data_IF_764064591758
#
_entry.id   IF_764064591758
#
_cell.length_a   1.000
_cell.length_b   1.000
_cell.length_c   1.000
_cell.angle_alpha   90.00
_cell.angle_beta   90.00
_cell.angle_gamma   90.00
#
_symmetry.space_group_name_H-M   'P 1'
#
loop_
_entity.id
_entity.type
_entity.pdbx_description
1 polymer ?
#
# COMPACT_ATOMS: atom_id res chain seq x y z
N UNK A 1 -38.94 4.96 42.30
CA UNK A 1 -39.94 5.46 41.10
C UNK A 1 -39.01 5.85 39.88
N UNK A 2 -39.87 4.93 39.23
CA UNK A 2 -39.45 5.16 37.53
C UNK A 2 -39.90 6.45 36.51
N UNK A 3 -38.87 7.15 35.63
CA UNK A 3 -39.60 7.50 34.73
C UNK A 3 -38.95 8.00 33.20
N UNK A 4 -38.69 6.91 32.43
CA UNK A 4 -37.94 6.75 31.41
C UNK A 4 -38.21 7.77 30.10
N UNK A 5 -37.07 7.97 29.77
CA UNK A 5 -37.14 8.64 28.39
C UNK A 5 -36.78 7.61 27.63
N UNK A 6 -38.01 7.34 26.20
CA UNK A 6 -37.63 6.86 25.13
C UNK A 6 -37.32 7.96 24.18
N UNK A 7 -36.45 8.15 23.66
CA UNK A 7 -36.17 8.54 22.17
C UNK A 7 -36.75 7.81 20.90
N UNK A 8 -37.78 7.99 20.15
CA UNK A 8 -37.99 7.26 19.21
C UNK A 8 -37.20 7.95 17.95
N UNK A 9 -36.28 6.50 17.49
CA UNK A 9 -36.18 7.04 15.67
C UNK A 9 -37.23 6.91 14.79
N UNK A 10 -37.66 8.00 14.53
CA UNK A 10 -38.39 8.26 13.36
C UNK A 10 -37.73 9.55 13.01
N UNK A 11 -36.81 10.07 12.27
CA UNK A 11 -36.83 11.47 11.32
C UNK A 11 -35.43 11.54 10.83
N UNK A 12 -35.01 10.48 9.63
CA UNK A 12 -33.83 10.05 8.98
C UNK A 12 -34.60 9.58 7.70
N UNK A 13 -36.03 9.78 7.82
CA UNK A 13 -36.11 8.92 6.71
C UNK A 13 -37.55 9.73 5.18
N UNK A 14 -37.13 11.29 5.40
CA UNK A 14 -37.66 12.15 4.49
C UNK A 14 -37.01 13.24 3.73
N UNK A 15 -35.69 13.13 3.61
CA UNK A 15 -34.97 13.49 2.39
C UNK A 15 -34.32 12.78 1.13
N UNK A 16 -35.28 12.14 0.65
CA UNK A 16 -35.03 10.80 -0.54
C UNK A 16 -35.47 10.95 -1.94
N UNK A 17 -36.58 11.67 -1.72
CA UNK A 17 -38.11 11.32 -2.26
C UNK A 17 -38.24 12.30 -3.04
N UNK A 18 -37.98 13.67 -3.48
CA UNK A 18 -38.19 14.48 -4.15
C UNK A 18 -37.35 15.17 -5.31
N UNK A 19 -37.29 14.49 -6.09
CA UNK A 19 -36.46 14.68 -7.42
C UNK A 19 -36.67 14.15 -8.30
N UNK A 20 -37.78 13.33 -8.53
CA UNK A 20 -38.23 12.56 -9.72
C UNK A 20 -39.74 13.09 -9.55
N UNK A 21 -40.25 14.17 -11.10
CA UNK A 21 -41.22 14.37 -11.64
C UNK A 21 -41.70 15.18 -12.50
N UNK A 22 -41.45 15.16 -13.31
CA UNK A 22 -42.71 15.94 -14.78
C UNK A 22 -42.17 17.24 -15.32
N UNK A 23 -41.75 17.14 -16.33
CA UNK A 23 -42.46 18.87 -16.96
C UNK A 23 -41.28 18.92 -18.60
N UNK A 24 -41.86 18.15 -19.50
CA UNK A 24 -41.88 18.49 -20.73
C UNK A 24 -42.61 20.15 -21.32
N UNK A 25 -41.94 21.00 -21.03
CA UNK A 25 -42.46 22.07 -22.17
C UNK A 25 -41.52 22.39 -23.43
N UNK A 26 -42.36 22.14 -24.40
CA UNK A 26 -41.79 22.86 -25.72
C UNK A 26 -41.91 24.34 -26.00
N UNK A 27 -41.27 24.58 -26.54
CA UNK A 27 -41.38 26.03 -26.83
C UNK A 27 -40.39 26.22 -28.63
N UNK A 28 -41.70 26.50 -29.43
CA UNK A 28 -41.34 26.88 -30.65
C UNK A 28 -40.64 28.43 -30.55
N UNK A 29 -39.65 28.20 -31.81
CA UNK A 29 -39.57 29.82 -32.50
C UNK A 29 -38.57 31.04 -32.15
N UNK A 30 -38.18 31.51 -32.48
CA UNK A 30 -37.64 32.68 -32.35
C UNK A 30 -36.01 33.42 -32.66
N UNK A 31 -35.89 33.62 -34.11
CA UNK A 31 -34.99 34.41 -35.24
C UNK A 31 -33.61 34.73 -34.55
N UNK A 32 -32.74 34.00 -35.09
CA UNK A 32 -31.31 34.70 -35.66
C UNK A 32 -30.69 35.77 -34.69
N UNK A 33 -29.78 35.48 -34.59
CA UNK A 33 -28.56 35.94 -34.79
C UNK A 33 -27.06 35.48 -35.17
N UNK A 34 -26.04 35.94 -36.22
CA UNK A 34 -24.56 35.46 -36.48
C UNK A 34 -23.97 34.56 -35.77
N UNK A 35 -23.62 33.35 -36.30
CA UNK A 35 -22.62 32.72 -36.06
C UNK A 35 -21.38 32.82 -36.81
N UNK A 36 -20.68 33.44 -35.96
CA UNK A 36 -18.92 34.19 -36.73
C UNK A 36 -18.06 32.62 -36.85
N UNK A 37 -17.51 32.05 -37.48
CA UNK A 37 -16.83 30.49 -37.51
C UNK A 37 -15.54 30.57 -36.80
N UNK A 38 -14.85 31.89 -36.62
CA UNK A 38 -13.41 32.10 -36.42
C UNK A 38 -13.04 31.17 -34.75
N UNK A 39 -13.50 31.04 -34.65
CA UNK A 39 -13.18 30.69 -32.73
C UNK A 39 -13.10 29.41 -32.61
N UNK A 40 -13.28 28.35 -33.50
CA UNK A 40 -13.31 26.76 -33.68
C UNK A 40 -11.47 26.32 -34.16
N UNK A 41 -10.68 27.04 -34.26
CA UNK A 41 -9.69 26.51 -35.09
C UNK A 41 -8.52 26.41 -34.06
N UNK A 42 -8.59 26.97 -32.14
CA UNK A 42 -7.74 27.01 -31.95
C UNK A 42 -7.27 26.54 -30.54
N UNK A 43 -8.24 25.31 -30.75
CA UNK A 43 -8.13 23.74 -29.90
C UNK A 43 -7.56 22.42 -30.47
N UNK A 44 -7.06 22.47 -31.94
CA UNK A 44 -6.76 21.20 -32.92
C UNK A 44 -5.51 21.15 -32.90
N UNK A 45 -4.56 22.09 -32.57
CA UNK A 45 -2.96 22.35 -32.90
C UNK A 45 -2.42 22.20 -32.01
N UNK A 46 -2.78 21.61 -30.95
CA UNK A 46 -1.79 21.46 -29.73
C UNK A 46 -1.02 20.00 -29.44
N UNK A 47 -1.85 19.19 -30.23
CA UNK A 47 -1.26 17.69 -30.43
C UNK A 47 -0.43 16.95 -31.16
N UNK A 48 0.48 17.48 -32.17
CA UNK A 48 1.25 16.96 -33.49
C UNK A 48 2.00 17.80 -33.34
N UNK A 49 3.03 18.01 -32.34
CA UNK A 49 4.07 18.69 -31.96
C UNK A 49 5.22 18.48 -31.42
N UNK A 50 4.57 16.92 -30.33
CA UNK A 50 5.96 16.24 -29.54
C UNK A 50 6.29 15.06 -30.32
N UNK A 51 6.41 14.76 -31.37
CA UNK A 51 7.11 13.83 -31.91
C UNK A 51 8.06 14.22 -33.50
N UNK A 52 9.14 14.89 -32.45
CA UNK A 52 10.74 14.91 -33.03
C UNK A 52 11.66 15.51 -31.91
N UNK A 53 11.80 15.18 -30.97
CA UNK A 53 13.13 15.61 -30.15
C UNK A 53 13.96 14.34 -29.26
N UNK A 54 13.79 13.18 -29.82
CA UNK A 54 14.32 12.54 -29.48
C UNK A 54 15.57 11.88 -29.48
N UNK A 55 16.57 12.99 -29.28
CA UNK A 55 18.12 13.44 -29.67
C UNK A 55 19.22 13.98 -28.30
N UNK A 56 18.85 12.96 -27.17
CA UNK A 56 20.35 13.57 -26.10
C UNK A 56 19.55 14.09 -24.69
N UNK A 57 18.98 12.51 -24.36
CA UNK A 57 18.94 12.13 -22.94
C UNK A 57 20.14 12.25 -22.56
N UNK A 58 20.68 12.97 -21.08
CA UNK A 58 22.06 12.54 -20.73
C UNK A 58 22.00 11.10 -19.79
N UNK A 59 22.91 10.27 -19.81
CA UNK A 59 23.24 8.78 -19.88
C UNK A 59 23.31 9.27 -18.02
N UNK A 60 21.81 8.91 -17.07
CA UNK A 60 22.27 8.62 -15.51
C UNK A 60 23.17 7.61 -15.25
N UNK A 61 24.11 7.39 -14.89
CA UNK A 61 24.44 6.39 -14.50
C UNK A 61 23.98 5.68 -12.64
N UNK A 62 23.81 5.33 -12.37
CA UNK A 62 23.55 4.78 -10.93
C UNK A 62 24.69 4.73 -9.96
N UNK A 63 25.10 6.33 -10.15
CA UNK A 63 26.29 6.73 -9.01
C UNK A 63 25.36 7.30 -7.80
N UNK A 64 25.71 6.33 -6.34
CA UNK A 64 25.29 6.50 -5.15
C UNK A 64 24.52 8.01 -4.85
N UNK A 65 22.97 7.81 -4.89
CA UNK A 65 22.10 9.31 -4.69
C UNK A 65 22.77 9.74 -3.56
N UNK A 66 23.72 10.97 -3.61
CA UNK A 66 24.00 11.55 -2.49
C UNK A 66 22.81 11.93 -1.61
N UNK A 67 22.77 12.12 -0.33
CA UNK A 67 22.12 12.14 0.61
C UNK A 67 21.50 13.76 0.04
N UNK A 68 20.26 13.83 0.14
CA UNK A 68 19.64 14.92 0.05
C UNK A 68 19.83 15.88 0.89
N UNK A 69 21.39 16.70 1.17
CA UNK A 69 21.27 17.76 2.35
C UNK A 69 20.65 19.02 1.50
N UNK A 70 19.71 19.58 1.98
CA UNK A 70 19.19 20.49 1.92
C UNK A 70 19.83 21.50 2.57
N UNK A 71 20.48 22.45 2.11
CA UNK A 71 21.42 24.11 2.31
C UNK A 71 20.37 24.67 3.14
N UNK A 72 18.92 24.24 3.25
CA UNK A 72 17.80 25.64 4.08
C UNK A 72 16.80 24.39 5.42
N UNK A 73 17.61 23.23 5.61
CA UNK A 73 17.64 22.20 6.55
C UNK A 73 18.70 21.95 7.55
N UNK A 74 18.43 23.00 8.52
CA UNK A 74 19.35 22.99 9.43
C UNK A 74 19.99 21.80 10.02
N UNK A 75 21.02 21.44 10.77
CA UNK A 75 21.95 20.22 10.73
C UNK A 75 21.18 19.31 12.01
N UNK A 76 21.43 18.09 11.38
CA UNK A 76 20.94 16.84 12.38
C UNK A 76 20.56 17.01 13.55
N UNK A 77 20.29 17.50 14.25
CA UNK A 77 20.25 17.20 15.85
C UNK A 77 20.12 16.07 16.20
N UNK A 78 20.79 15.09 16.79
CA UNK A 78 20.56 13.85 17.70
C UNK A 78 19.62 13.89 18.34
N UNK A 79 18.46 13.61 17.76
CA UNK A 79 16.78 13.38 18.86
C UNK A 79 17.19 11.95 19.50
N UNK A 80 17.75 11.81 20.84
CA UNK A 80 17.61 10.49 21.45
C UNK A 80 16.21 10.01 21.30
N UNK A 81 16.22 8.60 20.95
CA UNK A 81 15.02 7.93 20.35
C UNK A 81 14.39 7.69 22.03
N UNK A 82 13.15 8.06 22.08
CA UNK A 82 11.97 7.43 22.56
C UNK A 82 11.59 6.34 21.52
N UNK A 83 11.52 4.77 22.49
CA UNK A 83 11.00 4.05 21.60
C UNK A 83 9.90 4.01 20.39
N UNK A 84 10.44 4.09 18.96
CA UNK A 84 9.48 3.78 17.90
C UNK A 84 10.26 3.94 16.67
N UNK A 85 10.18 2.52 16.54
CA UNK A 85 10.39 1.79 15.09
C UNK A 85 12.26 2.78 14.63
N UNK A 86 13.18 2.03 14.44
CA UNK A 86 14.72 2.04 14.01
C UNK A 86 14.14 1.59 12.42
N UNK A 87 13.58 2.28 11.53
CA UNK A 87 13.49 1.84 10.16
C UNK A 87 14.84 2.83 9.86
N UNK A 88 16.51 2.41 9.38
CA UNK A 88 17.29 3.18 9.28
C UNK A 88 17.91 2.58 7.95
N UNK A 89 17.05 2.27 7.22
CA UNK A 89 17.54 1.63 6.03
C UNK A 89 17.90 2.97 4.86
N UNK A 90 18.42 2.77 4.39
CA UNK A 90 19.03 3.29 3.27
C UNK A 90 18.24 3.32 1.68
N UNK A 91 17.84 4.73 1.62
CA UNK A 91 17.40 4.92 0.47
C UNK A 91 17.67 3.92 -0.76
N UNK A 92 16.89 2.59 -1.55
CA UNK A 92 17.23 1.73 -2.62
C UNK A 92 18.17 0.72 -1.81
N UNK A 93 18.34 0.98 -0.39
CA UNK A 93 19.56 -0.39 -0.13
C UNK A 93 18.53 -1.00 1.10
N UNK A 94 18.53 -2.27 1.19
CA UNK A 94 17.93 -2.70 2.23
C UNK A 94 19.69 -3.44 3.38
N UNK A 95 19.42 -3.42 4.19
CA UNK A 95 20.56 -3.97 5.34
C UNK A 95 21.39 -5.11 4.77
N UNK A 96 22.29 -5.94 4.31
CA UNK A 96 23.22 -6.60 3.74
C UNK A 96 22.74 -7.98 3.97
N UNK A 97 21.72 -7.94 4.57
CA UNK A 97 21.26 -9.80 4.88
C UNK A 97 19.90 -10.39 4.50
N UNK A 98 19.47 -9.31 3.41
CA UNK A 98 18.32 -9.32 2.18
C UNK A 98 18.74 -10.51 1.35
N UNK A 99 18.20 -11.08 0.70
CA UNK A 99 17.80 -11.66 -0.75
C UNK A 99 17.33 -11.38 -1.69
N UNK A 100 17.81 -11.68 -3.20
CA UNK A 100 17.09 -11.20 -4.23
C UNK A 100 16.49 -12.29 -4.77
N UNK A 101 15.40 -12.35 -5.55
CA UNK A 101 14.81 -13.24 -6.47
C UNK A 101 14.70 -12.73 -7.50
N UNK A 102 15.34 -12.84 -8.99
CA UNK A 102 15.18 -12.13 -10.57
C UNK A 102 14.44 -13.37 -11.24
N UNK A 103 13.45 -13.05 -11.58
CA UNK A 103 12.51 -13.67 -12.43
C UNK A 103 12.85 -14.09 -13.66
N UNK A 104 13.22 -15.63 -14.24
CA UNK A 104 13.63 -15.46 -15.14
C UNK A 104 13.19 -14.98 -16.50
N UNK A 105 13.52 -13.79 -17.16
CA UNK A 105 13.48 -13.33 -18.62
C UNK A 105 12.46 -12.56 -18.41
N UNK A 106 11.84 -12.00 -19.25
CA UNK A 106 10.14 -11.18 -19.46
C UNK A 106 8.99 -11.63 -18.53
N UNK A 107 8.77 -10.87 -16.75
CA UNK A 107 7.77 -11.02 -16.79
C UNK A 107 6.48 -10.12 -17.14
N UNK A 108 5.56 -10.83 -17.08
CA UNK A 108 4.17 -10.29 -18.19
C UNK A 108 3.48 -9.58 -17.03
N UNK A 109 3.31 -8.26 -17.33
CA UNK A 109 2.15 -7.73 -16.12
C UNK A 109 0.72 -7.89 -16.81
N UNK A 110 -0.25 -7.49 -15.64
CA UNK A 110 -1.90 -7.53 -15.87
C UNK A 110 -2.05 -6.65 -17.58
N UNK A 111 -1.23 -5.41 -17.36
CA UNK A 111 -1.71 -4.28 -18.57
C UNK A 111 -0.97 -5.35 -19.92
N UNK A 112 -0.26 -6.39 -19.74
CA UNK A 112 0.54 -6.73 -21.31
C UNK A 112 1.95 -5.79 -21.92
N UNK A 113 2.17 -5.28 -20.73
CA UNK A 113 3.43 -4.48 -20.46
C UNK A 113 4.57 -5.82 -20.18
N UNK A 114 6.05 -5.93 -20.65
CA UNK A 114 6.75 -6.13 -19.73
C UNK A 114 8.17 -5.82 -18.74
N UNK A 115 8.08 -6.44 -18.02
CA UNK A 115 9.34 -6.31 -17.24
C UNK A 115 10.36 -7.38 -17.03
N UNK A 116 11.77 -6.97 -18.33
CA UNK A 116 12.78 -7.92 -17.96
C UNK A 116 13.30 -8.20 -16.52
N UNK A 117 13.92 -9.07 -16.42
CA UNK A 117 14.13 -9.54 -15.17
C UNK A 117 14.06 -9.23 -13.62
N UNK A 118 12.73 -8.92 -13.57
CA UNK A 118 11.65 -8.44 -12.60
C UNK A 118 12.27 -8.79 -11.13
N UNK A 119 12.84 -8.23 -10.14
CA UNK A 119 13.53 -8.81 -8.73
C UNK A 119 12.53 -8.27 -7.82
N UNK A 120 12.58 -9.13 -7.10
CA UNK A 120 12.29 -9.30 -5.24
C UNK A 120 13.10 -9.43 -4.40
N UNK A 121 13.33 -8.19 -3.88
CA UNK A 121 14.16 -7.98 -2.37
C UNK A 121 13.29 -8.90 -1.08
N UNK A 122 13.75 -9.88 -0.54
CA UNK A 122 13.38 -10.26 0.33
C UNK A 122 13.58 -10.63 1.66
N UNK A 123 13.69 -11.03 3.27
CA UNK A 123 13.90 -11.28 3.91
C UNK A 123 13.11 -12.69 4.50
N UNK A 124 13.84 -13.77 5.26
CA UNK A 124 13.88 -14.59 5.88
C UNK A 124 14.55 -14.67 7.20
N UNK A 125 12.85 -15.73 8.21
CA UNK A 125 13.50 -15.98 9.82
C UNK A 125 12.77 -17.51 9.67
N UNK A 126 14.00 -18.05 10.67
CA UNK A 126 13.45 -19.47 11.06
C UNK A 126 13.90 -20.46 9.66
N UNK A 127 13.56 -21.81 10.28
CA UNK A 127 14.10 -22.99 9.10
C UNK A 127 12.63 -23.13 8.53
N UNK A 128 12.84 -23.60 6.82
CA UNK A 128 12.14 -24.02 6.20
C UNK A 128 12.48 -25.79 6.75
N UNK A 129 10.92 -26.30 6.68
CA UNK A 129 10.79 -27.91 6.86
C UNK A 129 11.23 -29.06 5.81
N UNK A 130 11.50 -30.13 6.15
CA UNK A 130 11.50 -31.03 5.12
C UNK A 130 10.41 -31.00 4.22
N UNK A 131 8.86 -30.72 4.30
CA UNK A 131 8.09 -30.96 3.34
C UNK A 131 7.67 -29.86 3.20
N UNK A 132 8.57 -28.76 3.54
CA UNK A 132 8.61 -27.13 3.03
C UNK A 132 7.40 -26.51 2.87
N UNK A 133 6.59 -26.61 3.91
CA UNK A 133 4.74 -26.16 4.11
C UNK A 133 4.49 -25.69 4.94
N UNK A 134 5.66 -25.08 6.22
CA UNK A 134 5.65 -24.38 7.70
C UNK A 134 5.85 -22.84 7.19
N UNK A 135 5.56 -22.28 6.06
CA UNK A 135 5.69 -21.39 5.27
C UNK A 135 4.53 -20.06 5.88
N UNK A 136 4.81 -18.80 6.55
CA UNK A 136 4.32 -17.74 6.75
C UNK A 136 4.83 -17.22 5.66
N UNK A 137 3.92 -16.37 5.07
CA UNK A 137 4.30 -15.03 4.12
C UNK A 137 3.80 -13.59 4.98
N UNK A 138 4.43 -12.90 4.96
CA UNK A 138 4.07 -11.20 5.39
C UNK A 138 4.34 -10.21 4.82
N UNK A 139 3.10 -9.96 4.54
CA UNK A 139 2.95 -8.57 3.49
C UNK A 139 3.02 -7.33 4.14
N UNK A 140 3.98 -6.36 4.01
CA UNK A 140 4.40 -4.81 4.44
C UNK A 140 3.63 -3.82 3.85
N UNK A 141 2.84 -3.14 4.48
CA UNK A 141 2.17 -1.52 4.37
C UNK A 141 2.87 -1.03 3.44
N UNK A 142 2.39 0.12 2.82
CA UNK A 142 2.71 1.19 1.49
C UNK A 142 4.08 1.84 1.86
N UNK A 143 4.54 1.99 3.29
CA UNK A 143 5.67 2.58 3.46
C UNK A 143 6.40 1.50 3.96
N UNK A 144 6.61 0.55 3.85
CA UNK A 144 7.31 -1.16 4.96
C UNK A 144 8.42 -1.30 3.90
N UNK A 145 8.73 -2.33 4.61
CA UNK A 145 9.50 -3.14 3.58
C UNK A 145 9.88 -4.44 3.81
N UNK A 146 10.95 -5.03 3.47
CA UNK A 146 11.25 -6.66 3.96
C UNK A 146 11.49 -7.06 5.30
N UNK A 147 12.21 -6.15 6.33
CA UNK A 147 12.74 -6.56 7.41
C UNK A 147 11.95 -5.79 8.63
N UNK A 148 11.01 -7.02 8.46
CA UNK A 148 9.61 -7.55 9.60
C UNK A 148 10.39 -7.15 10.98
N UNK A 149 11.37 -7.27 11.21
CA UNK A 149 11.80 -6.91 12.55
C UNK A 149 11.81 -5.61 13.09
N UNK A 150 11.71 -4.61 12.18
CA UNK A 150 11.83 -3.46 12.06
C UNK A 150 10.90 -2.48 12.54
N UNK A 151 9.50 -3.16 12.55
CA UNK A 151 8.36 -2.65 12.39
C UNK A 151 7.57 -3.54 13.38
N UNK A 152 7.63 -5.33 13.13
CA UNK A 152 6.70 -6.13 13.55
C UNK A 152 7.71 -6.80 14.44
N UNK A 153 8.57 -6.77 15.05
CA UNK A 153 9.72 -6.85 15.91
C UNK A 153 9.44 -8.10 17.03
N UNK A 154 8.19 -7.22 18.02
CA UNK A 154 7.58 -7.64 19.12
C UNK A 154 7.33 -9.20 18.20
N UNK A 155 6.28 -9.27 17.52
CA UNK A 155 5.49 -10.53 17.13
C UNK A 155 6.73 -12.02 16.49
N UNK A 156 7.98 -11.20 15.86
CA UNK A 156 8.74 -12.20 15.17
C UNK A 156 10.34 -12.96 16.52
N UNK A 157 10.12 -13.69 16.30
CA UNK A 157 10.68 -14.83 17.35
C UNK A 157 10.56 -15.93 17.73
N UNK A 158 11.42 -16.59 18.65
CA UNK A 158 11.23 -18.12 19.25
C UNK A 158 9.73 -17.67 20.37
N UNK A 159 8.79 -18.94 19.97
CA UNK A 159 7.47 -18.48 20.69
C UNK A 159 6.41 -17.85 20.51
N UNK A 160 6.96 -16.36 19.62
CA UNK A 160 5.91 -14.89 19.23
C UNK A 160 4.94 -15.77 18.26
N UNK A 161 4.36 -14.87 18.34
CA UNK A 161 3.37 -14.85 16.66
C UNK A 161 3.49 -15.44 15.87
N UNK A 162 4.99 -14.76 15.25
CA UNK A 162 5.33 -15.14 13.82
C UNK A 162 6.59 -16.57 14.37
N UNK A 163 6.49 -17.49 15.11
CA UNK A 163 7.49 -18.59 15.99
C UNK A 163 8.36 -18.85 15.05
N UNK A 164 9.47 -18.35 15.10
CA UNK A 164 10.80 -19.02 14.40
C UNK A 164 11.17 -20.42 14.59
N UNK A 165 10.75 -20.87 15.68
CA UNK A 165 10.97 -22.39 16.02
C UNK A 165 10.36 -22.96 15.25
N UNK A 166 9.06 -22.80 14.62
CA UNK A 166 8.00 -23.60 14.17
C UNK A 166 7.99 -23.03 12.57
N UNK A 167 7.90 -21.76 12.25
CA UNK A 167 7.61 -21.21 10.93
C UNK A 167 8.75 -20.80 9.93
N UNK A 168 8.79 -21.14 9.17
CA UNK A 168 9.30 -20.03 8.15
C UNK A 168 9.17 -18.90 7.51
N UNK A 169 9.35 -17.73 8.23
CA UNK A 169 8.41 -16.08 7.57
C UNK A 169 9.28 -16.12 6.59
N UNK A 170 8.21 -15.19 5.50
CA UNK A 170 8.85 -14.61 4.56
C UNK A 170 8.31 -13.24 4.34
N UNK A 171 9.23 -13.09 3.91
CA UNK A 171 8.79 -10.76 3.80
C UNK A 171 9.36 -10.57 2.70
N UNK A 172 8.76 -10.33 1.66
CA UNK A 172 9.12 -9.59 0.86
C UNK A 172 9.00 -8.18 0.65
N UNK A 173 9.67 -6.96 -0.43
CA UNK A 173 9.47 -5.89 -0.75
C UNK A 173 8.07 -6.00 -1.83
N UNK A 174 7.20 -4.83 -1.56
CA UNK A 174 6.52 -5.01 -2.93
C UNK A 174 7.00 -5.18 -4.25
N UNK A 175 6.77 -5.34 -5.18
CA UNK A 175 7.18 -4.59 -6.44
C UNK A 175 6.78 -3.19 -6.83
N UNK A 176 8.09 -2.25 -7.27
CA UNK A 176 8.00 -0.97 -7.69
C UNK A 176 8.09 -0.31 -6.44
N UNK A 177 8.83 -1.01 -5.23
CA UNK A 177 9.12 -0.41 -3.86
C UNK A 177 10.57 0.22 -4.16
N UNK A 178 11.17 1.15 -3.01
CA UNK A 178 12.74 1.47 -3.12
C UNK A 178 13.58 1.10 -2.64
N UNK A 179 13.14 -0.28 -1.68
CA UNK A 179 14.03 -1.11 -1.20
C UNK A 179 14.50 -2.69 -2.06
N UNK A 180 15.13 -2.37 -2.97
CA UNK A 180 15.64 -3.20 -3.93
C UNK A 180 14.63 -4.51 -4.39
N UNK A 181 13.65 -4.55 -4.63
CA UNK A 181 13.11 -4.47 -5.78
C UNK A 181 13.39 -3.78 -6.89
N UNK A 182 12.05 -4.60 -8.25
CA UNK A 182 11.97 -3.72 -9.57
C UNK A 182 11.07 -2.43 -8.93
N UNK A 183 11.77 -1.35 -9.14
CA UNK A 183 11.21 0.03 -9.52
C UNK A 183 11.57 1.34 -10.23
N UNK A 184 11.07 2.44 -10.07
CA UNK A 184 11.46 3.57 -10.46
C UNK A 184 12.73 3.57 -10.10
N UNK A 185 13.37 3.81 -8.89
CA UNK A 185 14.76 3.74 -8.71
C UNK A 185 15.49 2.40 -8.83
N UNK A 186 15.41 1.88 -9.86
CA UNK A 186 16.14 0.33 -9.93
C UNK A 186 16.75 0.67 -11.49
N UNK A 187 17.81 0.18 -11.86
CA UNK A 187 18.37 -0.13 -13.10
C UNK A 187 17.81 -0.90 -13.95
N UNK A 188 17.10 -0.15 -15.50
CA UNK A 188 16.23 -0.53 -16.47
C UNK A 188 16.09 -2.35 -16.63
N UNK A 189 17.44 -2.09 -17.37
CA UNK A 189 18.22 -3.51 -17.74
C UNK A 189 18.79 -4.43 -16.76
N UNK A 190 18.29 -3.98 -15.05
CA UNK A 190 18.96 -4.84 -13.93
C UNK A 190 20.58 -4.60 -13.66
N UNK A 191 21.19 -4.15 -14.53
CA UNK A 191 22.45 -4.21 -14.26
C UNK A 191 22.86 -2.68 -13.61
N UNK A 192 23.51 -3.04 -12.60
CA UNK A 192 24.57 -2.38 -11.30
C UNK A 192 25.03 -1.07 -12.02
N UNK A 193 24.51 0.13 -12.02
CA UNK A 193 25.03 1.23 -12.70
C UNK A 193 24.13 1.80 -13.70
N UNK A 194 23.30 0.53 -14.56
CA UNK A 194 22.61 1.15 -15.44
C UNK A 194 21.39 2.29 -15.49
N UNK A 195 21.04 2.76 -16.51
CA UNK A 195 19.83 3.78 -16.52
C UNK A 195 18.83 3.19 -16.07
N UNK A 196 18.57 4.36 -14.79
CA UNK A 196 17.14 4.09 -13.75
C UNK A 196 15.60 3.93 -14.62
N UNK A 197 14.73 3.36 -14.13
CA UNK A 197 13.37 3.39 -15.05
C UNK A 197 12.69 5.00 -15.33
N UNK A 198 12.93 5.12 -13.87
CA UNK A 198 12.30 6.60 -13.41
C UNK A 198 11.07 6.80 -13.69
N UNK A 199 10.30 7.19 -14.13
CA UNK A 199 8.68 7.33 -14.66
C UNK A 199 8.56 6.72 -15.60
N UNK A 200 9.55 6.21 -16.66
CA UNK A 200 9.42 5.06 -17.37
C UNK A 200 9.04 3.58 -17.26
N UNK A 201 9.09 3.67 -15.40
CA UNK A 201 8.91 1.62 -14.43
C UNK A 201 7.11 1.89 -14.96
N UNK A 202 6.39 0.36 -15.83
CA UNK A 202 5.64 0.22 -16.11
C UNK A 202 4.52 0.40 -14.91
N UNK A 203 3.30 0.43 -15.01
CA UNK A 203 1.73 0.49 -14.20
C UNK A 203 2.00 -1.11 -13.94
N UNK A 204 2.20 -1.22 -12.81
CA UNK A 204 2.12 -2.27 -11.87
C UNK A 204 0.76 -2.13 -10.88
N UNK A 205 0.06 -3.75 -11.36
CA UNK A 205 -1.03 -3.89 -10.52
C UNK A 205 -0.70 -4.50 -8.61
N UNK A 206 -1.42 -4.89 -7.94
CA UNK A 206 -1.72 -5.60 -6.88
C UNK A 206 -1.31 -7.13 -6.95
N UNK A 207 -2.19 -7.59 -8.62
CA UNK A 207 -1.78 -8.84 -9.06
C UNK A 207 -0.57 -9.03 -9.27
N UNK A 208 0.22 -8.45 -9.99
CA UNK A 208 1.62 -8.60 -10.51
C UNK A 208 2.47 -8.75 -9.21
N UNK A 209 2.58 -7.81 -8.59
CA UNK A 209 3.15 -8.08 -7.30
C UNK A 209 3.14 -9.33 -6.79
N UNK A 210 2.00 -9.85 -6.41
CA UNK A 210 1.48 -11.19 -5.79
C UNK A 210 1.65 -12.40 -6.43
N UNK A 211 1.66 -12.50 -8.19
CA UNK A 211 2.19 -13.06 -9.07
C UNK A 211 3.89 -13.74 -8.60
N UNK A 212 4.47 -12.02 -8.84
CA UNK A 212 5.68 -12.36 -8.72
C UNK A 212 6.21 -12.94 -7.63
N UNK A 213 5.69 -12.55 -6.41
CA UNK A 213 5.68 -12.97 -5.08
C UNK A 213 5.87 -14.69 -5.17
N UNK A 214 4.78 -15.19 -5.23
CA UNK A 214 4.20 -16.59 -5.84
C UNK A 214 5.30 -17.52 -6.69
N UNK A 215 5.70 -16.89 -7.59
CA UNK A 215 7.05 -17.00 -8.57
C UNK A 215 7.78 -17.53 -7.64
N UNK A 216 8.13 -16.40 -6.93
CA UNK A 216 9.78 -16.59 -5.43
C UNK A 216 9.62 -17.91 -4.90
N UNK A 217 8.10 -17.38 -4.11
CA UNK A 217 8.28 -18.74 -3.36
C UNK A 217 8.35 -20.28 -3.66
N UNK A 218 7.61 -20.37 -4.98
CA UNK A 218 7.33 -21.96 -5.58
C UNK A 218 8.81 -21.96 -6.28
N UNK A 219 9.14 -21.09 -7.17
CA UNK A 219 10.89 -21.11 -8.11
C UNK A 219 11.52 -21.18 -7.80
N UNK A 220 11.76 -20.32 -6.95
CA UNK A 220 13.02 -19.80 -6.13
C UNK A 220 13.14 -20.63 -4.55
N UNK A 221 12.14 -20.57 -3.55
CA UNK A 221 12.38 -20.91 -2.43
C UNK A 221 11.68 -22.50 -2.36
N UNK A 222 11.24 -22.61 -3.23
CA UNK A 222 10.57 -24.34 -3.56
C UNK A 222 9.75 -24.62 -2.30
N UNK A 223 8.77 -23.72 -2.05
CA UNK A 223 8.13 -23.67 -1.10
C UNK A 223 7.21 -25.02 -1.96
N UNK A 224 6.28 -26.10 -0.75
CA UNK A 224 5.63 -26.97 -1.38
C UNK A 224 3.88 -26.25 -1.05
N UNK A 225 3.89 -25.72 -0.36
CA UNK A 225 2.93 -24.91 0.10
C UNK A 225 2.44 -23.69 1.27
N UNK A 226 1.49 -22.39 1.12
CA UNK A 226 1.88 -21.61 2.28
C UNK A 226 0.80 -21.97 3.43
N UNK A 227 1.18 -21.86 4.74
CA UNK A 227 0.23 -22.05 5.46
C UNK A 227 -0.25 -21.02 5.97
N UNK A 228 0.12 -19.76 5.70
CA UNK A 228 -0.82 -18.65 6.28
C UNK A 228 0.15 -17.46 5.49
N UNK A 229 -0.68 -16.09 5.17
CA UNK A 229 -0.77 -15.51 4.64
C UNK A 229 -1.23 -14.32 5.26
N UNK A 230 -0.16 -13.21 5.41
CA UNK A 230 -0.46 -11.98 6.86
C UNK A 230 -0.14 -10.74 6.01
N UNK A 231 -1.17 -9.91 6.35
CA UNK A 231 -0.73 -8.29 6.31
C UNK A 231 -1.80 -7.48 6.03
N UNK A 232 -1.31 -6.27 7.10
CA UNK A 232 -1.64 -5.05 7.09
C UNK A 232 -2.19 -4.07 5.93
N UNK A 233 -2.71 -3.23 5.84
CA UNK A 233 -3.31 -2.43 4.68
C UNK A 233 -2.82 -2.81 2.98
N UNK A 234 -1.88 -2.14 2.82
CA UNK A 234 -1.98 -2.53 1.28
C UNK A 234 -1.31 -3.73 1.68
N UNK A 235 -0.34 -4.32 2.54
CA UNK A 235 -0.33 -5.99 3.21
C UNK A 235 -1.36 -6.72 2.72
N UNK A 236 -2.45 -6.39 3.58
CA UNK A 236 -3.87 -7.13 3.41
C UNK A 236 -4.15 -6.95 2.44
N UNK A 237 -4.15 -6.09 1.22
CA UNK A 237 -4.51 -6.26 -0.02
C UNK A 237 -4.01 -7.12 -1.19
N UNK A 238 -2.52 -8.05 -0.73
CA UNK A 238 -1.63 -8.79 -0.99
C UNK A 238 -2.39 -10.09 -0.37
N UNK A 239 -3.02 -9.67 0.57
CA UNK A 239 -3.24 -11.13 1.41
C UNK A 239 -4.58 -11.56 0.67
N UNK A 240 -4.99 -10.77 0.39
CA UNK A 240 -6.35 -10.97 -0.46
C UNK A 240 -6.47 -11.84 -1.69
N UNK A 241 -5.36 -10.69 -2.30
CA UNK A 241 -5.01 -11.32 -3.75
C UNK A 241 -4.30 -12.62 -3.80
N UNK A 242 -3.42 -13.10 -2.55
CA UNK A 242 -3.01 -13.82 -2.48
C UNK A 242 -3.49 -15.45 -2.58
N UNK A 243 -4.95 -15.36 -1.82
CA UNK A 243 -6.11 -16.12 -1.56
C UNK A 243 -7.14 -16.51 -3.36
N UNK A 244 -6.91 -15.08 -3.70
CA UNK A 244 -7.54 -15.13 -5.17
C UNK A 244 -7.03 -15.72 -6.17
N UNK A 245 -5.35 -15.54 -5.88
CA UNK A 245 -4.52 -16.46 -7.24
C UNK A 245 -4.11 -17.57 -6.98
N UNK A 246 -4.03 -18.25 -5.06
CA UNK A 246 -3.63 -19.42 -5.18
C UNK A 246 -4.50 -19.78 -4.18
N UNK A 247 -4.99 -19.42 -3.67
CA UNK A 247 -5.92 -20.21 -2.27
C UNK A 247 -7.70 -21.49 -3.15
N UNK A 248 -7.14 -21.65 -4.22
CA UNK A 248 -7.88 -22.47 -5.33
C UNK A 248 -7.52 -23.62 -5.88
N UNK A 249 -8.24 -25.28 -5.49
CA UNK A 249 -7.30 -26.05 -6.17
C UNK A 249 -7.53 -26.07 -7.61
N UNK A 250 -8.19 -25.38 -8.36
CA UNK A 250 -8.09 -25.12 -9.72
C UNK A 250 -7.38 -23.86 -10.48
N UNK A 251 -6.37 -23.21 -8.90
CA UNK A 251 -5.34 -22.06 -9.25
C UNK A 251 -3.98 -22.86 -10.06
N UNK A 252 -3.34 -21.56 -10.92
CA UNK A 252 -2.45 -22.00 -11.68
C UNK A 252 -1.02 -22.72 -10.94
N UNK A 253 -1.07 -22.26 -9.32
CA UNK A 253 -0.36 -22.66 -8.60
C UNK A 253 -1.14 -23.38 -7.20
N UNK A 254 -2.29 -24.21 -7.66
CA UNK A 254 -2.64 -25.39 -7.16
C UNK A 254 -1.29 -26.48 -7.37
N UNK A 255 -1.57 -27.66 -5.67
CA UNK A 255 -0.22 -28.24 -5.99
C UNK A 255 -1.01 -29.79 -5.20
N UNK A 256 -0.61 -31.06 -5.48
CA UNK A 256 -0.50 -32.27 -5.19
C UNK A 256 -0.44 -32.15 -3.34
N UNK A 257 -1.00 -32.68 -2.74
CA UNK A 257 -0.81 -33.16 -1.08
C UNK A 257 0.06 -34.34 -1.08
N UNK A 258 -0.10 -34.50 0.41
CA UNK A 258 0.92 -35.99 0.36
C UNK A 258 0.32 -37.66 0.01
N UNK A 259 -1.35 -37.49 0.55
CA UNK A 259 -2.16 -38.14 -0.49
C UNK A 259 -2.53 -38.45 -2.19
N UNK A 260 -1.88 -37.39 -2.73
CA UNK A 260 -1.67 -37.16 -4.32
C UNK A 260 -3.13 -36.45 -4.54
N UNK A 261 -4.20 -35.68 -3.92
CA UNK A 261 -4.88 -34.72 -3.75
C UNK A 261 -4.67 -33.40 -4.13
N UNK A 262 -5.06 -32.88 -5.08
CA UNK A 262 -5.31 -31.53 -5.61
C UNK A 262 -5.59 -30.35 -4.25
N UNK A 263 -4.40 -29.89 -4.02
CA UNK A 263 -4.78 -28.46 -3.24
C UNK A 263 -4.36 -27.67 -3.14
N UNK A 264 -5.00 -26.20 -2.78
CA UNK A 264 -4.50 -24.93 -2.89
C UNK A 264 -2.85 -24.96 -2.36
N UNK A 265 -2.69 -23.96 -3.22
CA UNK A 265 -0.74 -23.48 -2.70
C UNK A 265 -0.85 -23.15 -1.23
N UNK A 266 -2.33 -21.50 -1.01
CA UNK A 266 -2.24 -20.72 0.13
C UNK A 266 -3.42 -21.34 0.52
N UNK A 267 -2.80 -21.96 2.28
CA UNK A 267 -3.86 -22.82 3.28
C UNK A 267 -4.71 -21.35 3.81
N UNK A 268 -4.12 -20.75 4.36
CA UNK A 268 -5.13 -19.56 4.88
C UNK A 268 -4.66 -18.56 4.97
N UNK A 269 -5.53 -17.11 5.34
CA UNK A 269 -5.11 -15.92 4.72
C UNK A 269 -5.50 -15.17 6.30
N UNK A 270 -5.30 -13.62 6.68
CA UNK A 270 -5.40 -12.89 7.25
C UNK A 270 -4.86 -11.76 6.90
N UNK A 271 -5.99 -10.78 5.61
CA UNK A 271 -5.64 -9.62 5.66
C UNK A 271 -6.58 -8.74 6.74
N UNK A 272 -5.38 -7.37 7.27
CA UNK A 272 -5.46 -6.54 8.34
C UNK A 272 -5.93 -5.15 7.61
N UNK A 273 -7.02 -4.53 8.23
CA UNK A 273 -7.27 -3.36 7.99
C UNK A 273 -7.65 -3.02 6.29
N UNK A 274 -8.26 -3.92 5.75
CA UNK A 274 -8.51 -3.51 4.15
C UNK A 274 -9.58 -4.04 3.74
N UNK A 275 -10.27 -3.74 2.82
CA UNK A 275 -11.20 -4.48 1.60
C UNK A 275 -11.38 -5.34 0.82
N UNK A 276 -12.07 -5.95 0.11
CA UNK A 276 -12.25 -6.45 -1.06
C UNK A 276 -11.95 -5.94 -2.41
N UNK A 277 -11.51 -4.38 -2.34
CA UNK A 277 -11.15 -3.01 -3.08
C UNK A 277 -11.30 -2.07 -2.28
N UNK A 278 -10.01 -1.06 -3.32
CA UNK A 278 -9.98 -0.06 -3.20
C UNK A 278 -10.84 0.88 -3.37
N UNK A 279 -11.69 1.47 -2.44
CA UNK A 279 -12.78 2.45 -2.75
C UNK A 279 -12.50 3.54 -3.60
N UNK A 280 -13.30 4.17 -3.42
CA UNK A 280 -14.10 6.12 -3.97
C UNK A 280 -12.62 6.82 -2.91
N UNK A 281 -13.48 6.63 -1.67
CA UNK A 281 -12.76 7.36 -0.25
C UNK A 281 -11.03 6.75 -0.50
N UNK A 282 -10.66 5.76 -0.50
CA UNK A 282 -9.02 5.79 -0.93
C UNK A 282 -8.42 5.83 -1.98
N UNK A 283 -8.85 5.87 -3.13
CA UNK A 283 -8.28 7.14 -4.04
C UNK A 283 -8.38 8.01 -3.91
N UNK A 284 -9.49 9.29 -3.59
CA UNK A 284 -9.06 10.28 -2.98
C UNK A 284 -7.95 10.72 -1.94
N UNK A 285 -8.13 9.98 -1.11
CA UNK A 285 -7.21 10.16 -0.17
C UNK A 285 -5.71 10.00 -0.50
N UNK A 286 -5.56 8.81 -1.33
CA UNK A 286 -4.36 8.77 -2.48
C UNK A 286 -4.02 9.96 -3.12
N UNK A 287 -5.11 10.10 -3.97
CA UNK A 287 -4.91 11.15 -5.16
C UNK A 287 -4.46 12.53 -4.85
N UNK A 288 -5.26 12.95 -3.43
CA UNK A 288 -5.15 13.92 -2.91
C UNK A 288 -3.19 14.48 -2.22
N UNK A 289 -2.87 12.83 -1.90
CA UNK A 289 -1.29 13.03 -1.82
C UNK A 289 -0.18 12.84 -2.67
N UNK A 290 -1.17 12.62 -3.95
CA UNK A 290 -0.38 12.71 -5.65
C UNK A 290 -0.49 13.87 -6.14
N UNK A 291 -1.37 14.44 -5.77
CA UNK A 291 -1.47 16.21 -5.91
C UNK A 291 -0.38 16.87 -5.64
N UNK A 292 -0.47 16.81 -3.85
CA UNK A 292 1.02 17.66 -3.19
C UNK A 292 2.48 17.22 -4.25
N UNK A 293 2.61 16.09 -4.41
CA UNK A 293 4.16 15.85 -5.13
C UNK A 293 3.99 16.61 -6.83
N UNK A 294 2.84 16.62 -7.31
CA UNK A 294 2.84 17.00 -8.71
C UNK A 294 2.81 18.64 -8.65
N UNK A 295 2.15 19.11 -7.86
CA UNK A 295 2.53 20.83 -7.44
C UNK A 295 3.57 21.40 -6.99
N UNK A 296 4.61 20.33 -6.73
CA UNK A 296 5.68 20.62 -6.54
C UNK A 296 6.63 21.11 -7.67
N UNK A 297 7.24 22.62 -7.88
CA UNK A 297 8.21 23.17 -8.78
C UNK A 297 8.92 21.73 -9.26
N UNK A 298 9.44 20.98 -8.60
CA UNK A 298 10.53 19.79 -8.90
C UNK A 298 9.70 18.90 -9.39
N UNK A 299 8.68 19.12 -9.93
CA UNK A 299 7.82 17.76 -10.67
C UNK A 299 8.07 18.23 -12.26
N UNK A 300 7.81 19.02 -12.23
CA UNK A 300 8.80 19.83 -13.76
C UNK A 300 7.32 19.25 -15.00
N UNK A 301 6.77 19.37 -14.79
CA UNK A 301 5.74 18.98 -15.78
C UNK A 301 5.40 17.75 -16.29
N UNK A 302 5.79 16.51 -15.45
CA UNK A 302 5.88 15.11 -15.21
C UNK A 302 7.41 14.87 -15.92
N UNK A 303 8.24 15.52 -15.41
CA UNK A 303 9.72 15.19 -15.84
C UNK A 303 10.41 15.45 -14.35
N UNK A 304 10.53 15.04 -13.44
CA UNK A 304 11.00 15.25 -12.00
C UNK A 304 12.53 14.11 -12.54
N UNK A 305 13.31 15.18 -11.81
CA UNK A 305 14.63 14.33 -11.56
C UNK A 305 14.50 13.23 -10.28
N UNK A 306 15.51 12.35 -10.45
CA UNK A 306 16.08 11.98 -9.19
C UNK A 306 17.38 12.56 -8.56
N UNK A 307 17.70 13.55 -8.85
CA UNK A 307 19.02 14.28 -8.25
C UNK A 307 18.82 15.45 -7.87
N UNK A 308 17.28 15.78 -8.31
CA UNK A 308 16.63 16.85 -7.35
C UNK A 308 15.64 17.02 -7.10
N UNK A 309 14.87 15.65 -6.69
CA UNK A 309 13.30 15.20 -6.82
C UNK A 309 12.55 16.17 -5.57
N UNK A 310 10.82 16.27 -6.09
CA UNK A 310 9.76 16.99 -5.67
C UNK A 310 9.60 16.87 -4.35
N UNK A 311 10.66 16.92 -3.24
CA UNK A 311 10.78 16.36 -2.04
C UNK A 311 9.88 17.35 -1.09
N UNK A 312 9.23 18.51 -1.28
CA UNK A 312 8.40 19.25 -0.54
C UNK A 312 7.26 18.58 -0.81
N UNK A 313 6.64 18.51 -2.03
CA UNK A 313 5.61 17.57 -2.55
C UNK A 313 5.42 16.05 -1.99
N UNK A 314 6.09 15.52 -1.58
CA UNK A 314 6.43 14.32 -0.59
C UNK A 314 6.37 14.30 0.20
N UNK A 315 7.09 15.66 1.27
CA UNK A 315 6.77 15.73 2.63
C UNK A 315 5.30 16.14 3.11
N UNK A 316 4.94 16.91 2.40
CA UNK A 316 3.16 17.18 2.40
C UNK A 316 1.98 16.08 2.13
N UNK A 317 2.68 15.26 0.90
CA UNK A 317 1.67 14.06 0.61
C UNK A 317 2.02 13.07 1.67
N UNK A 318 2.81 12.95 2.58
CA UNK A 318 3.20 12.15 4.14
C UNK A 318 2.53 12.72 5.14
N UNK A 319 2.47 13.93 5.76
CA UNK A 319 1.53 14.60 5.90
C UNK A 319 0.19 14.24 6.14
N UNK A 320 -0.11 14.68 4.81
CA UNK A 320 -2.22 13.96 4.31
C UNK A 320 -2.03 12.55 4.74
N UNK A 321 -1.32 11.90 4.72
CA UNK A 321 -0.91 10.33 4.96
C UNK A 321 -1.03 10.05 6.45
N UNK A 322 -0.74 11.08 7.39
CA UNK A 322 -0.50 10.85 8.89
C UNK A 322 -1.95 11.27 9.43
N UNK A 323 -2.60 11.80 8.77
CA UNK A 323 -3.82 12.97 8.98
C UNK A 323 -5.13 11.30 8.78
N UNK A 324 -4.75 10.93 7.82
CA UNK A 324 -5.78 9.74 7.06
C UNK A 324 -5.17 8.35 7.78
N UNK A 325 -4.59 8.17 8.37
CA UNK A 325 -3.90 6.98 9.62
C UNK A 325 -4.24 6.87 10.76
N UNK A 326 -4.82 7.97 11.05
CA UNK A 326 -5.27 8.82 12.74
C UNK A 326 -7.12 8.75 12.74
N UNK A 327 -7.38 8.87 13.83
CA UNK A 327 -8.63 9.00 14.21
C UNK A 327 -8.55 11.02 14.76
N UNK A 328 -9.76 11.69 14.84
CA UNK A 328 -9.79 12.77 15.61
C UNK A 328 -9.54 12.32 17.12
N UNK A 329 -9.83 11.59 17.77
CA UNK A 329 -9.56 11.29 18.87
C UNK A 329 -8.40 11.22 19.36
N UNK A 330 -7.55 10.68 18.79
CA UNK A 330 -6.54 10.31 18.64
C UNK A 330 -5.53 11.44 18.84
N UNK A 331 -5.93 11.97 17.73
CA UNK A 331 -4.77 13.60 17.38
C UNK A 331 -5.42 14.48 18.45
N UNK A 332 -6.57 14.36 19.52
CA UNK A 332 -6.95 15.32 20.29
C UNK A 332 -6.73 14.97 22.01
N UNK A 333 -6.32 13.49 21.58
CA UNK A 333 -5.28 12.84 23.17
C UNK A 333 -4.11 13.43 23.41
N UNK A 334 -3.63 13.15 21.87
CA UNK A 334 -2.30 13.22 21.73
C UNK A 334 -1.56 14.57 22.11
N UNK A 335 -2.29 15.20 21.41
CA UNK A 335 -2.01 17.32 21.14
C UNK A 335 -2.90 18.21 21.77
N UNK A 336 -4.01 17.74 21.33
CA UNK A 336 -5.01 19.13 22.10
C UNK A 336 -4.88 20.22 21.54
N UNK A 337 -4.64 21.39 22.42
CA UNK A 337 -4.72 22.71 21.65
C UNK A 337 -2.92 23.20 22.23
N UNK A 338 -2.30 21.86 22.74
CA UNK A 338 -1.12 22.08 22.89
C UNK A 338 -0.26 23.51 22.34
N UNK A 339 0.73 24.05 22.72
CA UNK A 339 1.69 24.76 22.13
C UNK A 339 2.83 25.00 22.37
N UNK A 340 4.25 25.13 21.44
CA UNK A 340 5.43 25.19 21.70
C UNK A 340 5.99 26.33 21.94
N UNK A 341 6.83 26.52 23.12
CA UNK A 341 7.50 27.93 23.16
C UNK A 341 8.86 28.06 22.69
N UNK A 342 9.09 27.18 21.90
CA UNK A 342 10.64 27.29 21.36
C UNK A 342 10.35 26.98 19.60
N UNK A 343 10.68 27.77 18.72
CA UNK A 343 10.45 27.40 17.07
C UNK A 343 11.39 26.44 16.73
N UNK A 344 10.42 25.56 16.11
CA UNK A 344 11.45 24.51 15.65
C UNK A 344 12.63 24.86 14.20
N UNK A 345 13.22 24.20 14.36
CA UNK A 345 14.88 24.51 13.83
C UNK A 345 14.23 23.79 12.60
N UNK A 346 13.30 23.80 11.62
CA UNK A 346 12.66 23.21 10.70
C UNK A 346 11.22 23.53 10.59
N UNK A 347 10.53 24.11 9.14
CA UNK A 347 8.84 23.82 9.11
C UNK A 347 9.01 25.40 9.03
N UNK A 348 7.52 25.96 9.35
CA UNK A 348 6.85 26.95 8.97
C UNK A 348 7.11 27.85 10.33
N UNK A 349 7.60 27.72 11.68
CA UNK A 349 7.87 28.48 12.68
C UNK A 349 6.68 27.38 13.61
N UNK A 350 6.20 26.66 13.52
CA UNK A 350 5.07 25.80 13.68
C UNK A 350 4.10 26.45 15.42
N UNK A 351 3.64 27.05 16.19
CA UNK A 351 3.32 27.39 17.40
C UNK A 351 2.57 26.40 18.23
N UNK A 352 1.73 25.68 17.06
CA UNK A 352 0.52 24.01 17.45
C UNK A 352 1.99 22.76 17.55
N UNK A 353 1.55 22.08 18.58
CA UNK A 353 2.34 20.90 18.83
C UNK A 353 2.04 19.65 17.34
N UNK A 354 0.83 20.06 16.93
CA UNK A 354 0.23 18.61 16.16
C UNK A 354 0.93 19.52 14.66
N UNK A 355 0.82 20.90 14.62
CA UNK A 355 2.13 21.18 13.23
C UNK A 355 3.44 21.07 13.32
N UNK A 356 4.01 20.99 14.24
CA UNK A 356 5.66 20.55 14.20
C UNK A 356 5.45 19.18 14.25
N UNK A 357 4.36 18.65 14.33
CA UNK A 357 4.02 16.80 14.40
C UNK A 357 4.35 16.54 12.78
N UNK A 358 3.24 17.01 12.56
CA UNK A 358 3.01 16.35 11.07
C UNK A 358 4.52 17.08 9.95
N UNK A 359 4.72 18.16 10.30
CA UNK A 359 6.29 19.09 9.36
C UNK A 359 7.33 17.75 10.10
N UNK A 360 7.64 17.45 10.95
CA UNK A 360 8.59 16.65 11.39
C UNK A 360 8.29 15.30 10.81
N UNK A 361 7.02 14.47 10.47
CA UNK A 361 7.38 12.77 9.82
C UNK A 361 7.49 13.23 8.56
N UNK A 362 6.99 14.40 7.93
CA UNK A 362 7.08 14.78 6.41
C UNK A 362 8.51 14.79 6.16
N UNK A 363 9.48 15.85 6.96
CA UNK A 363 10.76 15.42 6.94
C UNK A 363 11.07 14.15 7.21
N UNK A 364 11.18 13.79 7.99
CA UNK A 364 11.41 12.30 8.78
C UNK A 364 11.74 11.38 6.86
N UNK A 365 10.54 11.34 6.89
CA UNK A 365 10.28 10.60 5.78
C UNK A 365 11.08 10.41 4.37
N UNK A 366 11.30 12.15 3.95
CA UNK A 366 12.21 12.20 2.71
C UNK A 366 13.69 11.39 2.73
N UNK A 367 14.17 10.51 4.15
CA UNK A 367 15.54 10.31 3.79
C UNK A 367 15.41 8.66 3.82
N UNK A 368 13.89 8.38 3.95
CA UNK A 368 13.70 6.94 3.24
C UNK A 368 12.94 6.11 2.11
N UNK A 369 12.58 7.37 1.50
CA UNK A 369 11.72 7.10 0.44
C UNK A 369 11.02 8.28 -0.73
N UNK A 370 11.07 8.19 -1.98
CA UNK A 370 11.44 8.55 -2.63
C UNK A 370 9.85 9.32 -3.45
N UNK A 371 9.70 10.36 -3.86
CA UNK A 371 8.42 11.13 -4.67
C UNK A 371 8.05 10.07 -5.65
N UNK A 372 9.22 9.64 -6.19
CA UNK A 372 8.46 8.93 -8.11
C UNK A 372 8.07 7.03 -7.47
N UNK A 373 8.58 6.88 -6.51
CA UNK A 373 8.09 5.14 -5.86
C UNK A 373 6.46 5.42 -5.05
N UNK A 374 6.44 6.41 -4.68
CA UNK A 374 5.36 6.87 -4.07
C UNK A 374 4.01 6.98 -4.45
N UNK A 375 4.67 7.61 -5.52
CA UNK A 375 3.21 7.64 -6.69
C UNK A 375 3.03 6.86 -7.19
N UNK A 376 3.77 5.67 -7.83
CA UNK A 376 3.70 4.39 -8.34
C UNK A 376 3.05 3.13 -7.58
N UNK A 377 3.41 3.56 -6.03
CA UNK A 377 2.82 2.78 -4.89
C UNK A 377 1.28 2.83 -4.44
N UNK A 378 0.87 4.24 -4.51
CA UNK A 378 0.11 4.53 -4.87
C UNK A 378 -1.54 4.70 -5.99
N UNK A 379 -0.93 4.39 -6.56
CA UNK A 379 -1.35 4.07 -8.13
C UNK A 379 -1.51 2.35 -8.19
N UNK A 380 -0.42 1.69 -8.04
CA UNK A 380 -0.43 0.29 -7.53
C UNK A 380 -1.88 0.21 -6.36
N UNK A 381 -1.89 0.88 -5.55
CA UNK A 381 -3.03 0.26 -4.27
C UNK A 381 -4.41 0.70 -5.17
N UNK A 382 -4.45 1.91 -6.07
CA UNK A 382 -5.60 1.78 -6.64
C UNK A 382 -6.08 0.78 -7.43
N UNK A 383 -5.44 -0.06 -8.41
CA UNK A 383 -5.49 -1.59 -8.95
C UNK A 383 -6.45 -2.36 -8.16
N UNK A 384 -6.44 -2.03 -6.89
CA UNK A 384 -6.53 -3.13 -5.74
C UNK A 384 -8.32 -3.12 -5.96
N UNK A 385 -8.66 -4.25 -6.71
CA UNK A 385 -10.01 -4.78 -6.87
C UNK A 385 -10.25 -6.67 -7.38
N UNK A 386 -9.76 -7.13 -5.97
CA UNK A 386 -10.13 -8.51 -6.13
C UNK A 386 -10.88 -9.09 -7.42
N UNK A 387 -12.02 -8.70 -7.65
CA UNK A 387 -13.06 -8.72 -8.53
C UNK A 387 -12.62 -8.63 -9.73
N UNK A 388 -11.97 -7.60 -10.07
CA UNK A 388 -11.39 -7.29 -11.45
C UNK A 388 -10.84 -8.32 -12.47
N UNK A 389 -11.35 -8.72 -13.68
CA UNK A 389 -11.14 -9.87 -14.30
C UNK A 389 -11.76 -11.39 -13.62
N UNK A 390 -12.13 -11.08 -12.44
CA UNK A 390 -12.85 -12.58 -12.20
C UNK A 390 -14.46 -12.37 -12.19
N UNK A 391 -14.96 -11.31 -12.80
CA UNK A 391 -16.46 -11.61 -12.66
C UNK A 391 -17.21 -10.81 -11.57
N UNK A 392 -16.49 -9.79 -10.61
CA UNK A 392 -16.97 -8.98 -9.18
C UNK A 392 -16.19 -9.74 -8.15
N UNK A 393 -16.18 -9.19 -7.09
CA UNK A 393 -15.69 -9.96 -5.69
C UNK A 393 -15.85 -10.91 -4.92
N UNK A 394 -17.77 -10.94 -5.02
CA UNK A 394 -18.40 -12.32 -4.73
C UNK A 394 -18.40 -13.48 -5.44
N UNK A 395 -17.63 -13.36 -6.48
CA UNK A 395 -17.44 -14.32 -7.25
C UNK A 395 -16.24 -14.77 -6.88
N UNK A 396 -14.94 -13.73 -7.41
CA UNK A 396 -14.01 -14.12 -6.79
C UNK A 396 -13.59 -14.79 -5.53
N UNK A 397 -14.53 -14.05 -4.28
CA UNK A 397 -13.81 -14.91 -3.18
C UNK A 397 -14.51 -15.98 -2.62
N UNK A 398 -16.38 -16.04 -3.49
CA UNK A 398 -17.19 -17.19 -2.62
C UNK A 398 -16.59 -18.80 -3.69
N UNK A 399 -15.44 -18.42 -4.76
CA UNK A 399 -14.74 -19.51 -5.04
C UNK A 399 -12.88 -20.20 -3.69
N UNK A 400 -12.92 -19.37 -3.16
CA UNK A 400 -11.92 -19.58 -2.24
C UNK A 400 -12.43 -20.20 -0.97
N UNK A 401 -11.78 -21.48 -0.73
CA UNK A 401 -12.76 -22.30 0.31
C UNK A 401 -11.51 -22.13 1.67
N UNK A 402 -10.52 -21.58 1.48
CA UNK A 402 -9.54 -21.72 2.88
C UNK A 402 -9.80 -20.95 3.91
N UNK A 403 -9.20 -21.26 5.22
CA UNK A 403 -9.67 -20.18 6.37
C UNK A 403 -9.44 -18.55 6.30
N UNK A 404 -10.14 -17.93 6.11
CA UNK A 404 -9.59 -16.69 6.07
C UNK A 404 -10.07 -15.74 7.47
N UNK A 405 -9.21 -15.31 7.79
CA UNK A 405 -9.45 -14.30 9.64
C UNK A 405 -8.96 -13.04 9.14
N UNK A 406 -9.84 -12.44 8.73
CA UNK A 406 -10.17 -10.84 8.85
C UNK A 406 -10.07 -9.99 10.34
N UNK A 407 -9.06 -9.37 9.68
CA UNK A 407 -8.74 -8.25 11.34
C UNK A 407 -9.26 -7.10 11.09
N UNK A 408 -10.26 -6.45 11.45
CA UNK A 408 -10.32 -4.99 11.45
C UNK A 408 -10.15 -4.10 12.86
N UNK A 409 -9.81 -3.20 12.23
CA UNK A 409 -9.69 -2.21 13.44
C UNK A 409 -10.67 -1.26 13.82
N UNK A 410 -11.66 -1.18 14.64
CA UNK A 410 -13.22 -0.46 14.99
C UNK A 410 -12.80 0.86 14.86
N UNK A 411 -11.81 1.80 14.79
CA UNK A 411 -11.81 3.34 14.74
C UNK A 411 -10.95 3.22 13.35
N UNK A 412 -11.00 2.51 12.65
CA UNK A 412 -10.30 2.88 11.01
C UNK A 412 -11.28 3.70 10.28
N UNK A 413 -10.79 4.55 9.87
CA UNK A 413 -11.86 5.74 9.04
C UNK A 413 -11.07 5.83 7.38
N UNK A 414 -10.11 4.79 7.36
CA UNK A 414 -9.44 5.47 6.16
C UNK A 414 -9.71 3.61 5.20
N UNK A 415 -9.98 2.59 6.49
CA UNK A 415 -10.61 1.52 5.59
C UNK A 415 -11.44 1.21 6.93
N UNK A 416 -12.68 1.70 6.72
CA UNK A 416 -13.97 1.83 7.65
C UNK A 416 -14.67 0.40 7.64
N UNK A 417 -14.80 -0.30 8.82
CA UNK A 417 -14.54 -1.01 9.66
C UNK A 417 -16.32 -2.15 8.81
N UNK A 418 -16.81 -1.52 8.67
CA UNK A 418 -17.98 -1.97 7.16
C UNK A 418 -17.21 -2.40 6.13
N UNK A 419 -15.85 -2.42 5.90
CA UNK A 419 -15.27 -2.69 4.58
C UNK A 419 -15.13 -3.72 4.77
N UNK A 420 -14.31 -4.15 5.88
CA UNK A 420 -13.08 -5.33 6.56
C UNK A 420 -14.58 -6.51 6.70
N UNK A 421 -15.71 -5.63 7.69
CA UNK A 421 -16.77 -7.19 7.55
C UNK A 421 -17.30 -7.48 6.14
N UNK A 422 -17.59 -6.62 4.95
CA UNK A 422 -17.73 -7.19 3.96
C UNK A 422 -16.83 -8.09 3.48
N UNK A 423 -15.69 -8.11 3.54
CA UNK A 423 -14.64 -8.86 3.20
C UNK A 423 -14.41 -10.08 4.17
N UNK A 424 -14.77 -10.26 4.97
CA UNK A 424 -14.95 -11.61 6.04
C UNK A 424 -16.22 -12.21 5.48
N UNK A 425 -17.43 -11.72 5.23
CA UNK A 425 -18.86 -12.51 4.55
C UNK A 425 -18.46 -12.64 3.06
N UNK A 426 -17.24 -12.90 2.51
CA UNK A 426 -17.00 -12.85 0.99
C UNK A 426 -16.29 -14.17 0.91
N UNK A 427 -15.87 -14.35 2.12
CA UNK A 427 -15.01 -15.83 2.67
C UNK A 427 -16.09 -16.76 2.91
N UNK A 428 -15.98 -18.14 2.14
CA UNK A 428 -17.03 -19.28 2.76
C UNK A 428 -16.67 -19.79 3.90
N UNK A 429 -15.32 -19.38 4.36
CA UNK A 429 -14.84 -20.16 5.82
C UNK A 429 -13.77 -18.60 6.02
N UNK A 430 -14.73 -17.22 6.13
CA UNK A 430 -14.55 -16.70 6.61
C UNK A 430 -15.29 -15.96 8.31
N UNK A 431 -13.72 -15.29 8.84
CA UNK A 431 -14.07 -14.81 10.35
C UNK A 431 -13.71 -13.48 10.13
N UNK A 432 -14.37 -12.94 11.30
CA UNK A 432 -14.14 -11.27 11.76
C UNK A 432 -13.38 -11.03 13.02
N UNK A 433 -12.31 -10.89 13.40
CA UNK A 433 -11.83 -10.24 14.64
C UNK A 433 -11.57 -8.86 14.40
N UNK A 434 -11.81 -8.39 16.01
CA UNK A 434 -11.61 -6.50 15.85
C UNK A 434 -10.46 -6.22 16.75
N UNK A 435 -9.63 -5.60 16.39
CA UNK A 435 -8.46 -4.76 17.12
C UNK A 435 -9.26 -3.38 17.85
N UNK A 436 -9.31 -3.50 18.81
CA UNK A 436 -9.44 -2.24 19.32
C UNK A 436 -8.52 -1.00 19.72
N UNK A 437 -8.67 -0.26 19.00
CA UNK A 437 -7.87 1.16 19.19
C UNK A 437 -8.12 2.22 18.61
N UNK A 438 -7.96 3.24 19.56
CA UNK A 438 -8.47 4.95 19.23
C UNK A 438 -7.17 5.03 18.45
N UNK A 439 -6.01 4.38 17.65
CA UNK A 439 -5.32 4.82 16.71
C UNK A 439 -5.57 5.45 15.14
N UNK A 440 -6.86 4.79 14.93
CA UNK A 440 -7.39 4.63 13.46
C UNK A 440 -6.89 3.58 12.75
N UNK A 441 -6.84 3.72 11.36
CA UNK A 441 -5.60 2.85 10.56
C UNK A 441 -4.23 1.96 11.01
N UNK A 442 -3.52 3.30 11.77
CA UNK A 442 -2.26 2.56 12.06
C UNK A 442 -2.44 1.61 13.61
N UNK A 443 -3.64 1.16 14.01
CA UNK A 443 -4.36 0.47 15.36
C UNK A 443 -2.93 -0.86 15.12
N UNK A 444 -3.60 -1.47 13.63
CA UNK A 444 -2.26 -2.86 13.47
C UNK A 444 -1.27 -2.84 13.91
N UNK A 445 -0.52 -1.63 13.62
CA UNK A 445 0.63 -1.22 14.34
C UNK A 445 1.42 -0.97 15.28
N UNK A 446 0.03 -0.18 16.06
CA UNK A 446 0.62 -0.05 17.42
C UNK A 446 -0.16 -1.02 18.51
N UNK A 447 -0.88 -1.38 18.72
CA UNK A 447 -1.50 -2.40 19.30
C UNK A 447 -1.29 -4.04 18.94
N UNK A 448 -0.08 -4.30 18.89
CA UNK A 448 0.99 -5.30 18.88
C UNK A 448 0.73 -6.72 19.56
N UNK A 449 -0.11 -5.92 20.47
CA UNK A 449 -0.03 -7.44 21.72
C UNK A 449 -1.88 -8.25 21.32
N UNK A 450 -2.39 -7.32 20.73
CA UNK A 450 -3.92 -7.68 20.47
C UNK A 450 -3.52 -8.48 19.00
N UNK A 451 -2.86 -7.85 18.10
CA UNK A 451 -2.63 -8.42 16.82
C UNK A 451 -1.49 -9.74 16.97
N UNK A 452 -0.91 -9.70 17.72
CA UNK A 452 -0.32 -11.04 18.46
C UNK A 452 -0.72 -12.40 18.88
N UNK A 453 -2.02 -12.21 19.60
CA UNK A 453 -3.10 -12.94 20.43
C UNK A 453 -4.13 -13.52 19.31
N UNK A 454 -4.21 -12.36 18.25
CA UNK A 454 -5.12 -13.11 16.75
C UNK A 454 -4.04 -14.05 15.96
N UNK A 455 -3.04 -13.75 15.61
CA UNK A 455 -2.49 -14.47 15.04
C UNK A 455 -2.11 -15.59 15.57
N UNK A 456 -1.37 -15.63 16.72
CA UNK A 456 -1.46 -17.27 17.72
C UNK A 456 -2.84 -17.86 17.68
N UNK A 457 -4.12 -17.46 17.88
CA UNK A 457 -4.70 -18.36 17.75
C UNK A 457 -5.14 -18.77 16.47
N UNK A 458 -5.14 -18.04 15.29
CA UNK A 458 -5.80 -18.57 13.92
C UNK A 458 -4.61 -19.42 13.47
N UNK A 459 -3.74 -19.26 13.98
CA UNK A 459 -2.22 -20.64 13.34
C UNK A 459 -2.38 -21.84 14.14
N UNK A 460 -2.48 -21.70 15.82
CA UNK A 460 -2.40 -22.47 16.17
C UNK A 460 -4.22 -23.26 16.12
N UNK A 461 -4.72 -22.85 15.55
CA UNK A 461 -6.49 -23.71 15.12
C UNK A 461 -6.16 -24.27 14.02
N UNK A 462 -5.22 -24.40 13.45
CA UNK A 462 -5.35 -24.71 11.70
C UNK A 462 -3.74 -25.43 11.60
N UNK A 463 -3.15 -25.95 13.22
CA UNK A 463 -2.12 -27.15 13.03
C UNK A 463 -2.42 -28.65 12.25
#
# INVERSE_FOLDING_TARGET
MLSGIRVTLRSYQRLSSAMVGGGTRVYTKGSGIGSDPSMISANHRCMSTIATNAKHRPTITATKMAKATHPELGPTHNFSSGAGSGMDDEYGEMTADGSTFVYPGSFILENGEKLDNAQLRYMTYGELNEARDNVLVVCHALTGNASLHSWWGNLLGPGLAFDTDKYFVVCSNILGSCYGSSGPATPANGEKGGVIHGMDFPDISVKDTVKLQLHMLRDDLKVNSIKCVVGGSFGGMQAVEFAAQAGTITSDFAVDDADGSAAPFVRSVMPIACGAAHTAWQIAMSEVQRQAIYMDPKWNNGNPSFDDPPVKGLSVARQIGMISYRTPGGYESKFGRKTREETPAYGSGAKWEVKSYLEYQGYKFLSRFDPITYLKLTEQMDTHDVGRGRGGKEKALRSVHIPAKVLGIDSDTLYPLYEQEELAKLFPNGELSIVHSDAGHDGFLIEQDQVSEHITTFLGSHD
#
